data_IF_347722718450
#
_entry.id   IF_347722718450
#
_cell.length_a   1.000
_cell.length_b   1.000
_cell.length_c   1.000
_cell.angle_alpha   90.00
_cell.angle_beta   90.00
_cell.angle_gamma   90.00
#
_symmetry.space_group_name_H-M   'P 1'
#
loop_
_entity.id
_entity.type
_entity.pdbx_description
1 polymer ?
#
# COMPACT_ATOMS: atom_id res chain seq x y z
N UNK A 1 -13.43 18.73 32.60
CA UNK A 1 -12.81 19.74 31.38
C UNK A 1 -13.43 18.66 30.17
N UNK A 2 -13.98 19.50 28.98
CA UNK A 2 -14.65 18.29 28.11
C UNK A 2 -13.83 17.32 26.79
N UNK A 3 -14.50 16.45 26.99
CA UNK A 3 -13.24 15.72 25.85
C UNK A 3 -13.80 16.05 24.66
N UNK A 4 -12.61 16.61 23.79
CA UNK A 4 -13.19 16.37 22.35
C UNK A 4 -13.06 15.97 21.44
N UNK A 5 -14.08 15.13 21.04
CA UNK A 5 -14.46 14.03 20.38
C UNK A 5 -13.98 14.50 19.09
N UNK A 6 -12.99 13.94 18.59
CA UNK A 6 -11.92 13.74 17.63
C UNK A 6 -12.61 13.25 16.64
N UNK A 7 -13.96 13.29 15.56
CA UNK A 7 -14.31 12.61 14.84
C UNK A 7 -13.30 12.67 13.60
N UNK A 8 -13.27 10.98 13.44
CA UNK A 8 -12.18 10.83 12.23
C UNK A 8 -13.50 10.88 11.15
N UNK A 9 -13.29 11.70 10.34
CA UNK A 9 -14.37 11.69 9.04
C UNK A 9 -13.69 10.77 8.04
N UNK A 10 -13.90 9.26 7.81
CA UNK A 10 -13.47 8.24 7.19
C UNK A 10 -14.51 8.79 6.00
N UNK A 11 -13.63 9.49 5.28
CA UNK A 11 -14.04 10.52 3.99
C UNK A 11 -15.50 9.56 3.54
N UNK A 12 -16.19 10.12 3.55
CA UNK A 12 -17.40 9.29 2.60
C UNK A 12 -17.05 9.36 0.84
N UNK A 13 -16.25 8.41 0.60
CA UNK A 13 -16.05 8.46 -1.06
C UNK A 13 -17.13 7.96 -1.95
N UNK A 14 -18.36 7.97 -1.23
CA UNK A 14 -19.45 7.40 -2.34
C UNK A 14 -19.20 8.60 -4.06
N UNK A 15 -18.90 9.56 -4.17
CA UNK A 15 -18.33 10.69 -4.96
C UNK A 15 -17.36 9.85 -5.88
N UNK A 16 -16.27 8.73 -5.39
CA UNK A 16 -15.33 8.01 -5.97
C UNK A 16 -15.69 6.91 -6.59
N UNK A 17 -17.18 5.98 -6.24
CA UNK A 17 -17.61 5.22 -6.82
C UNK A 17 -18.73 5.16 -7.47
N UNK A 18 -18.84 6.45 -7.50
CA UNK A 18 -19.94 6.94 -8.59
C UNK A 18 -19.92 7.20 -10.01
N UNK A 19 -20.08 5.54 -10.89
CA UNK A 19 -19.97 5.78 -12.17
C UNK A 19 -20.86 5.83 -12.77
N UNK A 20 -22.17 6.43 -12.45
CA UNK A 20 -23.56 6.12 -12.70
C UNK A 20 -23.45 7.13 -14.18
N UNK A 21 -23.40 7.00 -15.38
CA UNK A 21 -22.96 7.49 -16.70
C UNK A 21 -21.94 6.93 -17.64
N UNK A 22 -21.30 6.32 -16.88
CA UNK A 22 -20.58 5.35 -17.89
C UNK A 22 -21.34 4.30 -18.69
N UNK A 23 -21.48 4.26 -19.55
CA UNK A 23 -22.73 3.47 -20.40
C UNK A 23 -21.73 1.66 -20.44
N UNK A 24 -22.35 1.08 -19.96
CA UNK A 24 -21.91 -0.03 -19.69
C UNK A 24 -22.49 -1.48 -20.76
N UNK A 25 -22.28 -2.37 -21.80
CA UNK A 25 -22.97 -3.07 -22.63
C UNK A 25 -23.43 -4.33 -21.48
N UNK A 26 -24.74 -5.02 -21.76
CA UNK A 26 -25.19 -6.07 -21.19
C UNK A 26 -24.37 -7.68 -21.59
N UNK A 27 -23.99 -8.29 -20.46
CA UNK A 27 -23.55 -9.98 -20.43
C UNK A 27 -22.79 -10.44 -21.15
N UNK A 28 -21.69 -10.55 -21.62
CA UNK A 28 -21.11 -11.90 -22.27
C UNK A 28 -20.63 -12.51 -21.13
N UNK A 29 -21.44 -13.91 -21.11
CA UNK A 29 -20.77 -15.11 -20.28
C UNK A 29 -19.56 -15.98 -20.79
N UNK A 30 -18.18 -15.35 -20.01
CA UNK A 30 -17.68 -16.44 -20.29
C UNK A 30 -16.51 -16.07 -18.84
N UNK A 31 -16.63 -17.45 -18.08
CA UNK A 31 -15.45 -17.89 -16.87
C UNK A 31 -14.31 -17.15 -16.78
N UNK A 32 -14.76 -15.64 -15.44
CA UNK A 32 -13.75 -15.08 -14.60
C UNK A 32 -13.96 -15.06 -13.66
N UNK A 33 -13.19 -15.11 -12.62
CA UNK A 33 -13.96 -15.14 -11.32
C UNK A 33 -14.62 -13.60 -10.95
N UNK A 34 -16.19 -14.00 -10.30
CA UNK A 34 -16.45 -12.70 -10.57
C UNK A 34 -16.02 -11.71 -9.62
N UNK A 35 -15.95 -10.20 -9.51
CA UNK A 35 -15.91 -8.81 -9.20
C UNK A 35 -17.10 -8.22 -8.63
N UNK A 36 -17.26 -7.27 -7.20
CA UNK A 36 -17.69 -6.54 -7.22
C UNK A 36 -18.02 -4.75 -7.72
N UNK A 37 -18.69 -4.24 -8.03
CA UNK A 37 -19.20 -2.72 -8.05
C UNK A 37 -19.91 -2.49 -7.38
N UNK A 38 -19.26 -0.96 -7.17
CA UNK A 38 -20.42 0.03 -6.03
C UNK A 38 -21.44 0.46 -7.55
N UNK A 39 -23.02 0.64 -7.52
CA UNK A 39 -24.38 1.06 -7.99
C UNK A 39 -24.93 2.22 -7.25
N UNK A 40 -24.39 3.45 -7.75
CA UNK A 40 -24.75 4.05 -6.99
C UNK A 40 -26.12 4.81 -6.99
N UNK A 41 -26.96 4.35 -8.03
CA UNK A 41 -28.27 4.22 -7.91
C UNK A 41 -29.07 3.60 -6.99
N UNK A 42 -28.88 2.44 -6.88
CA UNK A 42 -29.07 1.33 -5.89
C UNK A 42 -28.51 1.47 -4.53
N UNK A 43 -27.36 2.40 -4.20
CA UNK A 43 -26.70 2.41 -3.22
C UNK A 43 -26.08 1.28 -2.45
N UNK A 44 -25.81 0.16 -3.71
CA UNK A 44 -25.44 -1.11 -3.08
C UNK A 44 -24.00 -1.67 -4.09
N UNK A 45 -23.56 -2.37 -3.28
CA UNK A 45 -22.58 -3.53 -4.06
C UNK A 45 -22.96 -4.75 -4.79
N UNK A 46 -22.56 -4.71 -5.90
CA UNK A 46 -23.21 -5.55 -6.83
C UNK A 46 -22.26 -6.79 -7.30
N UNK A 47 -22.06 -7.78 -7.40
CA UNK A 47 -21.40 -9.04 -7.96
C UNK A 47 -22.05 -9.13 -9.77
N UNK A 48 -20.57 -8.74 -10.17
CA UNK A 48 -20.48 -8.96 -11.48
C UNK A 48 -19.41 -9.62 -12.12
N UNK A 49 -19.95 -10.23 -13.84
CA UNK A 49 -19.31 -11.28 -13.88
C UNK A 49 -18.56 -10.90 -15.28
N UNK A 50 -17.52 -10.46 -15.63
CA UNK A 50 -17.27 -9.91 -16.66
C UNK A 50 -16.19 -11.22 -17.39
N UNK A 51 -16.88 -11.33 -19.04
CA UNK A 51 -16.00 -12.41 -20.11
C UNK A 51 -14.74 -10.71 -20.86
N UNK A 52 -13.41 -11.19 -20.18
CA UNK A 52 -12.26 -10.99 -20.97
C UNK A 52 -11.85 -9.99 -20.69
N UNK A 53 -10.57 -9.81 -20.73
CA UNK A 53 -9.07 -9.28 -21.17
C UNK A 53 -9.11 -7.30 -21.02
N UNK A 54 -10.11 -6.66 -21.13
CA UNK A 54 -10.09 -5.13 -21.18
C UNK A 54 -10.29 -5.11 -19.02
N UNK A 55 -9.43 -4.66 -18.91
CA UNK A 55 -9.16 -4.44 -17.40
C UNK A 55 -9.78 -2.67 -17.29
N UNK A 56 -11.43 -2.88 -16.56
CA UNK A 56 -11.87 -1.54 -16.05
C UNK A 56 -11.73 -1.44 -14.75
N UNK A 57 -11.23 -0.19 -14.36
CA UNK A 57 -10.16 -0.07 -12.99
C UNK A 57 -10.95 0.01 -11.85
N UNK A 58 -12.01 0.07 -11.80
CA UNK A 58 -12.53 -0.19 -10.43
C UNK A 58 -13.24 -1.54 -10.04
N UNK A 59 -12.84 -2.98 -10.02
CA UNK A 59 -13.54 -4.19 -9.63
C UNK A 59 -13.17 -4.32 -8.36
N UNK A 60 -14.25 -4.64 -7.26
CA UNK A 60 -13.28 -5.03 -6.14
C UNK A 60 -13.39 -6.44 -6.11
N UNK A 61 -12.46 -7.40 -5.17
CA UNK A 61 -12.45 -8.72 -5.31
C UNK A 61 -13.04 -9.24 -3.88
N UNK A 62 -14.02 -8.31 -3.36
CA UNK A 62 -14.81 -8.70 -2.51
C UNK A 62 -16.19 -7.84 -2.24
N UNK A 63 -17.41 -8.34 -1.67
CA UNK A 63 -18.35 -7.46 -1.59
C UNK A 63 -18.08 -6.51 -0.26
N UNK A 64 -17.66 -6.85 0.67
CA UNK A 64 -16.94 -6.08 1.94
C UNK A 64 -16.07 -5.16 1.66
N UNK A 65 -15.57 -5.32 0.76
CA UNK A 65 -14.65 -3.89 0.18
C UNK A 65 -14.98 -3.02 -0.44
N UNK A 66 -15.89 -3.51 -1.26
CA UNK A 66 -16.78 -2.38 -2.10
C UNK A 66 -18.01 -1.36 -0.88
N UNK A 67 -18.28 -2.47 -0.17
CA UNK A 67 -19.36 -1.67 0.94
C UNK A 67 -18.55 -1.15 1.81
N UNK A 68 -17.67 -1.16 2.34
CA UNK A 68 -16.91 -0.56 3.22
C UNK A 68 -16.28 0.88 2.34
N UNK A 69 -15.62 0.69 1.40
CA UNK A 69 -15.27 1.93 0.57
C UNK A 69 -16.24 2.44 -0.08
N UNK A 70 -17.68 1.92 -0.85
CA UNK A 70 -18.26 2.98 -1.16
C UNK A 70 -19.93 3.04 -0.57
N UNK A 71 -20.47 2.01 0.50
CA UNK A 71 -21.32 1.57 0.92
C UNK A 71 -21.91 2.76 2.00
N UNK A 72 -20.46 3.26 2.75
CA UNK A 72 -20.96 4.00 3.56
C UNK A 72 -21.32 3.13 5.08
N UNK A 73 -21.13 2.49 5.39
CA UNK A 73 -21.48 0.71 6.12
C UNK A 73 -20.44 0.62 7.21
N UNK A 74 -19.53 1.24 7.52
CA UNK A 74 -18.18 0.66 7.46
C UNK A 74 -17.69 1.50 9.10
N UNK A 75 -18.61 1.40 10.11
CA UNK A 75 -18.08 1.21 11.43
C UNK A 75 -17.55 -0.12 11.55
N UNK A 76 -16.11 0.29 11.58
CA UNK A 76 -15.27 -0.71 11.61
C UNK A 76 -14.47 -0.33 13.18
N UNK A 77 -14.65 -1.40 14.04
CA UNK A 77 -14.00 -1.60 15.60
C UNK A 77 -13.14 -0.45 15.42
N UNK A 78 -12.64 0.58 16.46
CA UNK A 78 -12.17 1.40 16.72
C UNK A 78 -10.88 0.63 17.27
N UNK A 79 -10.97 -0.82 17.65
CA UNK A 79 -10.00 -1.45 18.53
C UNK A 79 -8.42 -1.68 17.49
N UNK A 80 -8.75 -1.51 16.55
CA UNK A 80 -7.74 -2.41 15.45
C UNK A 80 -6.55 -1.14 14.87
N UNK A 81 -6.91 0.04 14.43
CA UNK A 81 -6.45 1.15 14.38
C UNK A 81 -5.26 2.09 15.14
N UNK A 82 -5.74 1.38 16.88
CA UNK A 82 -5.15 2.44 17.60
C UNK A 82 -3.67 1.70 18.08
N UNK A 83 -3.63 0.43 17.83
CA UNK A 83 -2.44 -0.65 18.21
C UNK A 83 -1.36 -0.74 17.19
N UNK A 84 -1.70 -0.26 16.18
CA UNK A 84 -0.38 -0.06 14.91
C UNK A 84 0.62 1.17 14.62
N UNK A 85 -0.24 2.17 15.47
CA UNK A 85 0.41 3.43 15.28
C UNK A 85 1.48 3.74 16.63
N UNK A 86 1.29 2.88 17.75
CA UNK A 86 2.06 3.20 18.95
C UNK A 86 3.58 2.10 18.64
N UNK A 87 3.78 1.18 17.43
CA UNK A 87 4.04 -0.24 17.70
C UNK A 87 4.76 0.22 15.87
N UNK A 88 5.06 0.77 15.32
CA UNK A 88 5.69 0.96 14.16
C UNK A 88 6.45 2.13 13.19
N UNK A 89 7.13 2.16 12.17
CA UNK A 89 8.06 2.72 11.75
C UNK A 89 8.02 2.81 10.55
N UNK A 90 8.63 3.86 9.89
CA UNK A 90 9.27 4.21 8.34
C UNK A 90 10.18 3.68 8.25
N UNK A 91 10.56 2.95 7.34
CA UNK A 91 11.71 1.53 6.70
C UNK A 91 12.27 2.24 5.72
N UNK A 92 13.15 2.99 5.62
CA UNK A 92 13.61 3.17 3.69
C UNK A 92 14.01 1.98 3.33
N UNK A 93 13.51 1.04 2.40
CA UNK A 93 13.82 0.62 1.76
C UNK A 93 14.65 0.95 0.02
N UNK A 94 14.05 1.76 -0.50
CA UNK A 94 14.77 2.49 -1.47
C UNK A 94 14.87 4.04 -1.75
N UNK A 95 16.47 4.20 -2.36
CA UNK A 95 15.87 6.15 -2.36
C UNK A 95 17.10 5.61 -4.08
N UNK A 96 16.64 6.50 -4.89
CA UNK A 96 17.63 7.25 -5.75
C UNK A 96 17.45 8.69 -6.11
N UNK A 97 18.63 9.13 -6.47
CA UNK A 97 18.94 10.72 -6.55
C UNK A 97 19.34 10.67 -8.21
N UNK A 98 19.08 11.44 -8.80
CA UNK A 98 19.57 11.76 -10.29
C UNK A 98 20.92 12.21 -10.24
N UNK A 99 21.64 12.43 -10.65
CA UNK A 99 21.99 11.64 -12.26
C UNK A 99 22.25 9.95 -11.94
N UNK A 100 22.27 9.82 -10.58
CA UNK A 100 22.22 7.93 -10.57
C UNK A 100 21.11 6.99 -11.11
N UNK A 101 21.64 6.20 -11.83
CA UNK A 101 21.06 5.14 -12.30
C UNK A 101 21.10 3.74 -11.78
N UNK A 102 20.13 3.14 -12.18
CA UNK A 102 19.83 1.29 -10.86
C UNK A 102 20.07 0.60 -12.74
N UNK A 103 20.17 -0.60 -12.60
CA UNK A 103 19.99 -1.37 -13.78
C UNK A 103 19.24 -2.72 -13.29
N UNK A 104 18.91 -3.43 -14.49
CA UNK A 104 18.18 -3.98 -14.21
C UNK A 104 18.17 -5.55 -13.01
N UNK A 105 17.30 -5.82 -12.27
CA UNK A 105 17.27 -7.08 -11.55
C UNK A 105 17.98 -6.07 -10.14
N UNK A 106 18.72 -4.81 -10.15
CA UNK A 106 19.35 -4.58 -9.13
C UNK A 106 18.54 -4.05 -7.27
N UNK A 107 17.81 -5.04 -7.19
CA UNK A 107 17.12 -5.17 -5.87
C UNK A 107 17.80 -4.65 -5.17
N UNK A 108 19.43 -4.85 -4.66
CA UNK A 108 19.95 -4.62 -3.61
C UNK A 108 21.34 -3.08 -4.02
N UNK A 109 21.34 -2.21 -3.75
CA UNK A 109 22.53 -1.27 -3.33
C UNK A 109 23.11 -0.73 -2.29
N UNK A 110 24.12 -0.43 -2.15
CA UNK A 110 24.35 0.25 -0.71
C UNK A 110 23.73 -0.25 0.57
N UNK A 111 23.44 -1.13 0.59
CA UNK A 111 22.35 -1.67 1.74
C UNK A 111 22.57 -1.47 2.75
N UNK A 112 24.07 -1.26 3.50
CA UNK A 112 24.34 -1.08 4.82
C UNK A 112 24.84 0.58 5.38
N UNK A 113 24.36 1.07 4.33
CA UNK A 113 24.17 2.89 3.75
C UNK A 113 23.02 3.53 3.51
N UNK A 114 22.13 3.68 4.40
CA UNK A 114 20.49 4.31 3.80
C UNK A 114 20.92 5.72 3.95
N UNK A 115 22.13 6.16 4.34
CA UNK A 115 21.94 7.75 3.63
C UNK A 115 22.68 8.02 2.67
N UNK A 116 23.29 7.03 1.83
CA UNK A 116 23.47 6.73 0.25
C UNK A 116 22.42 7.43 -0.75
N UNK A 117 22.86 8.06 -1.56
CA UNK A 117 21.94 8.88 -2.12
C UNK A 117 21.23 8.08 -3.17
N UNK A 118 21.74 6.87 -3.50
CA UNK A 118 21.35 5.62 -4.32
C UNK A 118 21.33 4.40 -3.22
N UNK A 119 20.20 4.22 -2.72
CA UNK A 119 20.25 2.72 -1.70
C UNK A 119 18.96 1.95 -2.19
N UNK A 120 18.92 0.56 -2.17
CA UNK A 120 18.36 -0.27 -2.24
C UNK A 120 18.35 -1.36 -1.14
N UNK A 121 17.11 -1.93 -0.58
CA UNK A 121 17.24 -3.31 0.00
C UNK A 121 15.41 -3.85 -0.15
N UNK A 122 15.31 -3.78 -1.85
CA UNK A 122 14.15 -4.20 -2.05
C UNK A 122 13.83 -5.61 -1.91
N UNK A 123 14.89 -6.72 -2.09
CA UNK A 123 14.98 -7.90 -1.76
C UNK A 123 14.34 -8.46 -0.46
N UNK A 124 14.44 -7.27 0.36
CA UNK A 124 13.64 -7.45 1.56
C UNK A 124 12.36 -7.18 1.98
N UNK A 125 11.79 -6.85 0.89
CA UNK A 125 10.40 -5.98 1.36
C UNK A 125 9.63 -7.44 2.00
N UNK A 126 9.50 -8.59 1.70
CA UNK A 126 8.41 -9.47 2.08
C UNK A 126 8.69 -9.70 3.19
N UNK A 127 9.77 -9.29 4.27
CA UNK A 127 9.62 -9.18 5.50
C UNK A 127 8.61 -8.43 6.32
N UNK A 128 8.51 -7.13 5.19
CA UNK A 128 7.38 -6.46 6.41
C UNK A 128 6.10 -6.75 5.71
N UNK A 129 6.02 -7.94 4.88
CA UNK A 129 4.40 -8.15 4.83
C UNK A 129 3.75 -8.39 6.44
N UNK A 130 2.64 -7.64 6.72
CA UNK A 130 2.16 -7.97 7.97
C UNK A 130 0.74 -8.17 7.39
N UNK A 131 -0.33 -9.21 7.81
CA UNK A 131 -1.71 -9.42 7.75
C UNK A 131 -1.64 -10.01 6.37
N UNK A 132 -0.96 -10.17 5.33
CA UNK A 132 -1.01 -10.42 4.15
C UNK A 132 -0.53 -9.31 3.50
N UNK A 133 -0.65 -7.93 3.94
CA UNK A 133 -0.35 -6.51 3.16
C UNK A 133 1.03 -5.73 2.80
N UNK A 134 1.35 -5.46 2.67
CA UNK A 134 2.38 -4.26 2.83
C UNK A 134 1.78 -2.53 3.03
N UNK A 135 2.13 -1.98 3.66
CA UNK A 135 2.07 0.05 3.87
C UNK A 135 2.97 0.27 3.43
N UNK A 136 2.92 1.06 2.47
CA UNK A 136 3.84 2.17 1.96
C UNK A 136 3.88 3.26 1.64
N UNK A 137 5.18 3.98 1.61
CA UNK A 137 5.00 5.51 1.45
C UNK A 137 6.10 5.78 0.77
N UNK A 138 5.71 6.40 -0.73
CA UNK A 138 6.48 7.06 -1.52
C UNK A 138 6.74 8.65 -1.12
N UNK A 139 8.16 9.20 -1.54
CA UNK A 139 8.16 10.74 -1.51
C UNK A 139 9.19 11.14 -2.55
N UNK A 140 9.19 12.44 -2.49
CA UNK A 140 9.68 12.77 -3.86
C UNK A 140 10.85 14.63 -2.94
N UNK A 141 11.79 14.09 -2.37
CA UNK A 141 12.66 15.27 -2.00
C UNK A 141 13.10 15.89 -3.13
N UNK A 142 13.08 17.47 -2.68
CA UNK A 142 13.53 18.46 -3.54
C UNK A 142 12.11 18.97 -4.39
N UNK A 143 10.86 18.47 -4.36
CA UNK A 143 9.84 18.38 -4.72
C UNK A 143 8.82 19.21 -4.13
N UNK A 144 7.80 19.55 -4.37
CA UNK A 144 6.51 20.48 -3.75
C UNK A 144 5.55 19.23 -4.01
N UNK A 145 5.98 18.01 -3.91
CA UNK A 145 4.89 17.04 -4.15
C UNK A 145 4.74 16.32 -2.84
N UNK A 146 3.24 16.31 -2.29
CA UNK A 146 3.14 15.50 -1.00
C UNK A 146 3.15 13.94 -1.08
N UNK A 147 3.50 13.55 -0.04
CA UNK A 147 3.57 11.86 0.03
C UNK A 147 2.63 10.97 -0.37
N UNK A 148 2.77 10.09 -0.54
CA UNK A 148 1.83 8.86 -1.57
C UNK A 148 1.97 7.70 -0.27
N UNK A 149 0.96 7.30 0.34
CA UNK A 149 1.02 6.57 1.29
C UNK A 149 -0.31 5.71 0.81
N UNK A 150 -0.22 4.10 0.71
CA UNK A 150 -1.04 3.21 0.05
C UNK A 150 -0.79 1.35 1.10
N UNK A 151 -1.52 0.83 0.91
CA UNK A 151 -1.64 -0.23 1.18
C UNK A 151 -1.44 -1.26 -0.36
N UNK A 152 -0.86 -2.72 -0.30
CA UNK A 152 -1.08 -3.59 -1.76
C UNK A 152 -0.68 -4.93 -0.81
N UNK A 153 -1.49 -5.80 -1.53
CA UNK A 153 -1.11 -7.44 -1.25
C UNK A 153 0.05 -7.70 -2.35
N UNK A 154 -0.03 -7.43 -3.58
CA UNK A 154 1.37 -7.87 -4.31
C UNK A 154 2.75 -7.27 -3.59
N UNK A 155 4.02 -8.29 -3.42
CA UNK A 155 5.02 -7.52 -3.50
C UNK A 155 5.61 -7.17 -5.03
N UNK A 156 5.99 -6.12 -5.08
CA UNK A 156 6.47 -5.76 -6.51
C UNK A 156 7.69 -6.13 -6.90
N UNK A 157 8.46 -6.81 -6.46
CA UNK A 157 9.65 -7.78 -6.94
C UNK A 157 9.73 -9.06 -7.26
N UNK A 158 8.24 -9.27 -6.72
CA UNK A 158 8.62 -10.93 -7.27
C UNK A 158 7.21 -11.27 -7.36
N UNK A 159 6.17 -10.56 -7.32
CA UNK A 159 4.53 -11.16 -7.68
C UNK A 159 4.46 -10.97 -9.20
N UNK A 160 4.99 -11.64 -9.94
CA UNK A 160 4.14 -11.88 -10.99
C UNK A 160 2.48 -12.72 -11.29
N UNK A 161 1.51 -11.96 -11.10
CA UNK A 161 0.21 -12.56 -10.87
C UNK A 161 -0.01 -13.51 -12.12
N UNK A 162 0.06 -14.95 -12.21
CA UNK A 162 -0.53 -15.58 -13.44
C UNK A 162 0.10 -14.91 -15.14
N UNK A 163 1.83 -14.40 -14.96
CA UNK A 163 1.92 -13.75 -15.86
C UNK A 163 1.68 -12.59 -16.62
N UNK A 164 0.68 -11.95 -15.59
CA UNK A 164 0.25 -10.51 -15.46
C UNK A 164 1.37 -9.54 -14.31
N UNK A 165 1.45 -8.74 -15.08
CA UNK A 165 2.63 -7.86 -14.50
C UNK A 165 1.17 -6.54 -13.59
N UNK A 166 1.10 -6.62 -12.79
CA UNK A 166 -0.16 -5.71 -11.60
C UNK A 166 0.02 -5.69 -10.00
N UNK A 167 -0.93 -4.93 -9.46
CA UNK A 167 -1.11 -4.44 -8.23
C UNK A 167 -2.61 -5.31 -7.99
N UNK A 168 -2.07 -6.38 -6.62
CA UNK A 168 -3.27 -6.84 -5.98
C UNK A 168 -3.82 -6.03 -4.95
N UNK A 169 -4.52 -6.35 -4.15
CA UNK A 169 -5.14 -5.50 -2.81
C UNK A 169 -4.88 -3.99 -2.57
N UNK A 170 -4.59 -3.43 -4.08
CA UNK A 170 -4.26 -2.10 -3.58
C UNK A 170 -5.14 -1.15 -3.07
N UNK A 171 -4.90 -0.26 -2.04
CA UNK A 171 -5.52 -0.04 -0.98
C UNK A 171 -4.99 1.83 -0.82
N UNK A 172 -5.33 2.86 -1.52
CA UNK A 172 -5.05 4.35 -1.40
C UNK A 172 -5.49 4.79 0.40
N UNK A 173 -4.42 5.63 1.09
CA UNK A 173 -4.67 5.83 2.19
C UNK A 173 -4.59 6.96 2.34
N UNK A 174 -3.29 7.88 2.08
CA UNK A 174 -2.84 9.15 1.68
C UNK A 174 -1.93 9.59 0.08
N UNK A 175 -3.26 8.91 -0.67
CA UNK A 175 -2.92 8.82 -2.30
C UNK A 175 -3.27 10.21 -3.16
N UNK A 176 -2.57 11.59 -2.97
CA UNK A 176 -2.82 12.63 -3.75
C UNK A 176 -3.05 12.64 -5.20
N UNK A 177 -1.61 11.52 -5.37
CA UNK A 177 -1.92 11.43 -6.77
C UNK A 177 -2.12 10.47 -7.75
N UNK A 178 -3.06 10.77 -8.51
CA UNK A 178 -3.86 9.88 -9.25
C UNK A 178 -3.64 9.67 -11.00
N UNK A 179 -2.55 10.88 -11.30
CA UNK A 179 -2.41 10.92 -12.88
C UNK A 179 -1.92 9.88 -12.97
N UNK A 180 -1.60 9.45 -15.10
CA UNK A 180 -0.39 8.71 -15.51
C UNK A 180 -0.40 7.32 -14.95
N UNK A 181 -1.43 6.58 -14.42
CA UNK A 181 -1.97 5.47 -14.28
C UNK A 181 -1.50 4.75 -12.64
N UNK A 182 -1.90 5.57 -12.34
CA UNK A 182 -1.00 5.39 -10.49
C UNK A 182 -2.39 4.04 -10.18
N UNK A 183 -1.55 2.77 -9.66
CA UNK A 183 -2.61 1.96 -8.92
C UNK A 183 -1.45 1.27 -7.83
N UNK A 184 -0.62 1.82 -7.80
CA UNK A 184 0.82 0.80 -6.17
C UNK A 184 1.81 0.79 -7.00
N UNK A 185 2.66 -0.10 -6.95
CA UNK A 185 3.70 -0.52 -7.61
C UNK A 185 3.41 -1.43 -7.90
N UNK A 186 4.13 -2.00 -9.12
CA UNK A 186 4.30 -3.39 -10.15
C UNK A 186 5.86 -3.21 -10.37
N UNK A 187 5.97 -4.26 -10.97
CA UNK A 187 7.35 -4.94 -11.25
C UNK A 187 7.38 -4.17 -13.26
N UNK A 188 8.15 -3.88 -13.28
CA UNK A 188 8.41 -2.83 -14.38
C UNK A 188 9.70 -3.60 -15.35
N UNK A 189 10.70 -3.95 -14.75
CA UNK A 189 11.85 -4.61 -15.72
C UNK A 189 12.14 -4.01 -17.07
N UNK A 190 11.31 -2.94 -17.63
CA UNK A 190 11.90 -2.06 -18.58
C UNK A 190 12.23 -0.93 -18.81
N UNK A 191 12.15 0.27 -18.17
CA UNK A 191 13.20 1.39 -17.96
C UNK A 191 13.07 1.58 -16.55
N UNK A 192 12.59 1.22 -15.37
CA UNK A 192 12.59 0.99 -14.12
C UNK A 192 13.08 -0.70 -13.44
N UNK A 193 13.37 -0.64 -12.54
CA UNK A 193 12.90 -1.88 -11.33
C UNK A 193 11.21 -2.25 -11.31
N UNK A 194 10.49 -1.07 -10.46
CA UNK A 194 8.89 -0.94 -10.21
C UNK A 194 8.30 0.41 -11.00
N UNK A 195 7.46 0.45 -11.31
CA UNK A 195 6.40 1.86 -11.61
C UNK A 195 5.32 2.00 -10.76
N UNK A 196 4.55 2.88 -11.32
CA UNK A 196 3.06 2.91 -10.47
C UNK A 196 2.14 2.89 -11.85
N UNK A 197 2.91 3.36 -13.04
CA UNK A 197 1.50 3.12 -14.21
C UNK A 197 0.57 1.55 -14.44
N UNK A 198 0.43 1.07 -13.49
CA UNK A 198 0.01 -0.38 -12.92
C UNK A 198 -0.44 -0.58 -14.99
N UNK A 199 -0.36 -1.89 -15.17
CA UNK A 199 -0.76 -2.68 -16.40
C UNK A 199 -0.27 -1.60 -18.09
N UNK A 200 0.52 -0.44 -17.80
CA UNK A 200 0.65 0.38 -18.82
C UNK A 200 1.82 0.69 -19.26
N UNK A 201 2.57 0.73 -20.68
CA UNK A 201 4.17 0.89 -21.34
C UNK A 201 4.62 1.95 -20.94
N UNK A 202 3.74 3.32 -19.99
CA UNK A 202 3.97 3.81 -19.29
C UNK A 202 4.74 3.59 -18.08
N UNK A 203 5.77 4.63 -17.26
CA UNK A 203 6.56 4.08 -16.04
C UNK A 203 7.00 4.91 -15.10
N UNK A 204 5.84 5.92 -15.14
CA UNK A 204 5.68 7.21 -13.97
C UNK A 204 5.73 6.60 -12.35
N UNK A 205 6.19 7.25 -11.56
CA UNK A 205 6.36 6.92 -10.71
C UNK A 205 7.51 5.61 -9.92
N UNK A 206 8.65 5.74 -10.85
CA UNK A 206 8.93 5.53 -10.96
C UNK A 206 9.70 4.64 -9.99
N UNK A 207 10.50 3.65 -9.62
CA UNK A 207 11.77 3.42 -8.74
C UNK A 207 12.58 2.57 -9.40
N UNK A 208 13.71 2.94 -8.92
CA UNK A 208 15.01 2.67 -9.70
C UNK A 208 14.82 2.70 -11.53
N UNK A 209 14.91 3.70 -11.65
CA UNK A 209 15.20 4.39 -13.51
C UNK A 209 16.10 3.68 -13.94
N UNK A 210 16.38 2.69 -14.76
CA UNK A 210 17.42 2.76 -15.87
C UNK A 210 17.64 3.90 -16.56
N UNK A 211 17.24 4.56 -17.21
CA UNK A 211 17.29 5.58 -18.17
C UNK A 211 16.80 7.23 -17.61
N UNK A 212 17.35 8.49 -17.82
CA UNK A 212 16.81 9.49 -17.91
C UNK A 212 15.42 9.50 -18.22
N UNK A 213 14.54 10.58 -17.75
CA UNK A 213 13.09 11.20 -18.07
C UNK A 213 13.20 12.65 -17.82
N UNK A 214 13.59 13.23 -19.16
CA UNK A 214 13.42 14.56 -18.99
C UNK A 214 13.90 15.43 -18.39
N UNK A 215 15.65 14.75 -18.04
CA UNK A 215 16.33 15.33 -17.40
C UNK A 215 15.85 14.87 -15.60
N UNK A 216 15.58 13.75 -15.28
CA UNK A 216 15.37 13.48 -14.09
C UNK A 216 14.67 12.36 -14.03
N UNK A 217 13.58 12.01 -13.17
CA UNK A 217 13.25 10.20 -12.82
C UNK A 217 11.78 10.90 -12.71
N UNK A 218 10.93 10.05 -13.50
CA UNK A 218 9.34 9.69 -13.93
C UNK A 218 8.54 9.51 -12.40
N UNK A 219 8.15 11.14 -12.05
CA UNK A 219 7.52 11.51 -10.86
C UNK A 219 5.84 11.23 -11.14
N UNK A 220 5.30 12.11 -10.57
CA UNK A 220 3.08 12.06 -10.59
C UNK A 220 2.95 12.52 -11.77
N UNK A 221 3.74 13.76 -12.22
CA UNK A 221 3.12 14.96 -12.86
C UNK A 221 4.75 15.11 -14.11
N UNK A 222 6.10 14.83 -14.05
CA UNK A 222 6.95 14.90 -14.31
C UNK A 222 8.18 14.44 -14.02
N UNK A 223 9.04 14.68 -14.28
CA UNK A 223 10.48 14.53 -13.66
C UNK A 223 10.60 15.10 -12.22
N UNK A 224 11.37 14.18 -11.63
CA UNK A 224 11.99 14.69 -10.00
C UNK A 224 12.89 14.58 -9.89
N UNK A 225 13.97 14.91 -9.02
CA UNK A 225 14.96 14.72 -8.46
C UNK A 225 15.24 13.80 -8.08
N UNK A 226 14.65 13.30 -6.72
CA UNK A 226 14.56 12.07 -5.78
C UNK A 226 13.63 11.71 -5.62
N UNK A 227 13.50 10.28 -5.74
CA UNK A 227 12.79 9.18 -4.74
C UNK A 227 12.89 8.34 -3.91
N UNK A 228 11.71 7.99 -2.64
CA UNK A 228 11.83 7.78 -1.75
C UNK A 228 11.19 6.11 -1.31
N UNK A 229 11.46 5.12 -1.68
CA UNK A 229 10.02 4.03 -1.19
C UNK A 229 10.30 3.83 0.90
N UNK A 230 9.72 3.80 1.62
CA UNK A 230 9.07 3.13 2.52
C UNK A 230 8.42 2.10 2.72
N UNK A 231 8.43 1.40 3.68
CA UNK A 231 7.60 0.32 4.14
C UNK A 231 7.41 0.61 5.76
N UNK A 232 6.23 0.45 5.87
CA UNK A 232 5.82 0.22 7.67
C UNK A 232 6.75 -0.97 8.06
N UNK A 233 7.05 -0.95 8.73
CA UNK A 233 7.84 -1.95 10.06
C UNK A 233 7.46 -1.91 11.03
N UNK A 234 7.37 -3.04 12.07
CA UNK A 234 7.15 -2.98 13.24
C UNK A 234 8.43 -2.43 14.40
N UNK A 235 8.20 -1.78 15.01
CA UNK A 235 9.16 -1.12 16.38
C UNK A 235 10.24 -2.43 16.33
N UNK A 236 11.31 -2.57 16.42
CA UNK A 236 12.08 -3.19 16.86
C UNK A 236 12.47 -2.86 18.62
N UNK A 237 11.28 -3.66 19.18
CA UNK A 237 11.60 -3.02 20.70
C UNK A 237 12.80 -3.99 21.29
N UNK A 238 13.63 -3.14 21.29
CA UNK A 238 15.02 -3.32 21.75
C UNK A 238 14.95 -4.06 23.11
N UNK A 239 15.08 -5.71 23.29
CA UNK A 239 14.34 -6.31 23.98
C UNK A 239 15.24 -5.82 25.96
N UNK A 240 15.14 -5.01 26.57
CA UNK A 240 15.57 -4.41 27.63
C UNK A 240 15.04 -5.64 28.02
N UNK A 241 15.95 -7.01 28.59
CA UNK A 241 15.48 -7.98 29.42
C UNK A 241 15.67 -7.27 30.90
N UNK A 242 14.60 -7.21 31.53
CA UNK A 242 14.27 -7.08 32.46
C UNK A 242 14.06 -8.23 33.47
N UNK A 243 15.27 -8.57 33.86
CA UNK A 243 16.01 -9.57 34.59
C UNK A 243 15.34 -9.49 36.19
N UNK A 244 13.81 -9.53 36.67
CA UNK A 244 14.22 -8.75 38.38
C UNK A 244 12.67 -10.01 39.10
N UNK A 245 13.07 -11.58 38.86
CA UNK A 245 12.43 -12.15 40.32
C UNK A 245 11.37 -12.12 41.05
N UNK A 246 10.65 -13.28 40.68
CA UNK A 246 9.41 -13.84 41.21
C UNK A 246 9.99 -14.18 42.76
N UNK A 247 9.75 -13.40 43.69
CA UNK A 247 9.72 -13.93 45.03
C UNK A 247 8.13 -14.17 45.34
N UNK A 248 7.88 -15.36 45.40
CA UNK A 248 6.62 -15.81 46.02
C UNK A 248 6.31 -15.54 47.40
N UNK A 249 5.47 -14.79 47.87
CA UNK A 249 4.95 -14.61 49.00
C UNK A 249 3.78 -16.53 49.32
N UNK A 250 4.42 -16.88 50.27
CA UNK A 250 3.44 -18.58 50.80
C UNK A 250 2.63 -17.78 51.51
N UNK A 251 1.30 -16.96 51.72
CA UNK A 251 0.41 -17.46 52.13
C UNK A 251 -0.09 -18.58 52.96
N UNK A 252 0.15 -19.20 54.05
CA UNK A 252 -0.38 -20.81 54.87
C UNK A 252 -1.44 -20.01 55.70
N UNK A 253 -3.00 -20.22 55.14
CA UNK A 253 -3.88 -20.17 56.23
C UNK A 253 -4.48 -21.22 56.05
N UNK A 254 -3.96 -21.99 57.88
CA UNK A 254 -4.86 -23.01 58.02
C UNK A 254 -5.70 -23.11 59.33
N UNK A 255 -6.70 -22.82 59.57
CA UNK A 255 -7.65 -22.54 60.96
C UNK A 255 -8.48 -24.05 61.21
N UNK A 256 -7.96 -24.43 62.66
CA UNK A 256 -9.13 -25.00 63.49
C UNK A 256 -8.41 -26.03 64.61
N UNK A 257 -8.64 -25.28 66.22
CA UNK A 257 -9.26 -26.37 66.88
C UNK A 257 -8.17 -26.66 67.73
N UNK A 258 -8.91 -26.51 69.28
CA UNK A 258 -8.06 -27.33 70.66
C UNK A 258 -7.91 -26.40 71.60
#
# INVERSE_FOLDING_TARGET
RRGVEVFVDVQDRRASCDLSGLGFPPDHVAFAAPGWQYAAQADECQERRYGNTLQWPLLFESESDCRQLCAGTGAIAESETSLLESGSEWKLVFRQTYPGLFTKNEWSRNADDPANDNFATLHELERFRWEGRFRFRMAWPYSDLQDQVWEQASNPVGDTFGGVQGVSGYRGIEAPHRSNGWGGLEHSGLRALLDGSVGQPAWFYAVGSFEPFAGGIPGPRGAVQRVELYVQAPLTTATTTRTATRTSANSSTSTAAG
#
